data_IF_498658891073
#
_entry.id   IF_498658891073
#
_cell.length_a   1.000
_cell.length_b   1.000
_cell.length_c   1.000
_cell.angle_alpha   90.00
_cell.angle_beta   90.00
_cell.angle_gamma   90.00
#
_symmetry.space_group_name_H-M   'P 1'
#
loop_
_entity.id
_entity.type
_entity.pdbx_description
1 polymer ?
#
# COMPACT_ATOMS: atom_id res chain seq x y z
N UNK A 1 39.83 3.37 -7.72
CA UNK A 1 38.86 2.70 -8.32
C UNK A 1 37.52 2.12 -7.43
N UNK A 2 37.06 3.35 -7.00
CA UNK A 2 36.01 3.36 -5.89
C UNK A 2 35.21 2.12 -5.61
N UNK A 3 34.55 1.50 -4.67
CA UNK A 3 33.69 0.74 -4.11
C UNK A 3 32.49 1.41 -3.72
N UNK A 4 31.34 1.53 -4.73
CA UNK A 4 30.30 1.92 -4.78
C UNK A 4 29.42 0.56 -4.08
N UNK A 5 29.45 0.60 -3.03
CA UNK A 5 28.62 0.35 -1.92
C UNK A 5 27.81 0.73 -2.04
N UNK A 6 26.50 1.23 -2.66
CA UNK A 6 25.07 1.19 -2.37
C UNK A 6 24.88 0.79 -1.31
N UNK A 7 25.09 2.11 -0.39
CA UNK A 7 24.44 1.53 1.21
C UNK A 7 22.83 1.72 0.86
N UNK A 8 22.17 0.65 1.41
CA UNK A 8 20.84 0.95 1.77
C UNK A 8 19.95 2.09 2.04
N UNK A 9 19.11 3.09 1.36
CA UNK A 9 18.81 4.03 1.59
C UNK A 9 18.63 4.33 3.07
N UNK A 10 19.35 5.61 3.65
CA UNK A 10 19.29 5.41 5.17
C UNK A 10 18.60 6.21 5.69
N UNK A 11 17.10 6.76 5.04
CA UNK A 11 16.14 7.48 5.55
C UNK A 11 14.99 6.99 6.75
N UNK A 12 15.50 6.36 7.62
CA UNK A 12 14.99 6.60 8.80
C UNK A 12 14.30 7.93 8.74
N UNK A 13 13.19 7.83 8.01
CA UNK A 13 12.65 9.25 7.75
C UNK A 13 11.92 9.69 9.13
N UNK A 14 11.98 10.53 9.86
CA UNK A 14 11.21 10.68 11.33
C UNK A 14 9.94 10.45 10.67
N UNK A 15 8.93 10.00 11.96
CA UNK A 15 7.41 9.48 11.17
C UNK A 15 6.63 10.98 11.35
N UNK A 16 6.03 11.59 10.57
CA UNK A 16 5.86 13.11 10.34
C UNK A 16 4.60 12.95 11.73
N UNK A 17 4.41 14.31 12.08
CA UNK A 17 3.09 14.85 13.44
C UNK A 17 2.54 14.46 12.67
N UNK A 18 1.12 14.76 13.02
CA UNK A 18 -0.55 14.72 12.65
C UNK A 18 -0.64 15.83 12.00
N UNK A 19 -0.06 16.91 12.10
CA UNK A 19 -0.37 18.36 11.39
C UNK A 19 0.38 18.21 9.86
N UNK A 20 1.45 17.92 9.65
CA UNK A 20 2.43 17.27 8.66
C UNK A 20 1.88 16.63 7.94
N UNK A 21 0.82 14.96 8.44
CA UNK A 21 -0.10 14.51 7.96
C UNK A 21 -1.16 14.94 7.14
N UNK A 22 -2.06 15.73 8.07
CA UNK A 22 -3.35 17.04 7.07
C UNK A 22 -3.04 17.95 6.45
N UNK A 23 -1.64 18.50 6.99
CA UNK A 23 -1.47 19.65 6.02
C UNK A 23 -0.94 19.08 3.97
N UNK A 24 -0.24 17.82 4.22
CA UNK A 24 0.32 17.51 3.05
C UNK A 24 -0.83 16.65 2.47
N UNK A 25 -1.54 16.54 2.90
CA UNK A 25 -2.95 15.33 2.39
C UNK A 25 -4.03 16.30 2.17
N UNK A 26 -4.49 17.35 2.81
CA UNK A 26 -4.49 18.52 1.98
C UNK A 26 -4.18 19.30 1.07
N UNK A 27 -2.81 19.18 0.75
CA UNK A 27 -2.81 19.92 -0.51
C UNK A 27 -2.22 19.15 -1.64
N UNK A 28 -2.23 17.43 -1.26
CA UNK A 28 -1.82 16.74 -2.59
C UNK A 28 -3.00 16.03 -2.84
N UNK A 29 -4.12 15.40 -1.81
CA UNK A 29 -5.53 14.97 -1.78
C UNK A 29 -6.48 15.97 -2.10
N UNK A 30 -6.56 16.89 -1.40
CA UNK A 30 -7.77 17.89 -1.19
C UNK A 30 -8.69 17.23 0.08
N UNK A 31 -8.04 16.30 1.04
CA UNK A 31 -8.48 15.34 1.77
C UNK A 31 -7.64 15.62 2.82
N UNK A 32 -8.67 15.75 4.38
CA UNK A 32 -8.50 16.30 5.69
C UNK A 32 -8.20 14.92 6.44
N UNK A 33 -7.35 13.64 6.77
CA UNK A 33 -7.68 12.82 7.40
C UNK A 33 -8.23 13.29 8.62
N UNK A 34 -8.38 12.30 9.40
CA UNK A 34 -9.02 12.24 10.92
C UNK A 34 -8.24 11.04 11.46
N UNK A 35 -8.55 11.40 12.94
CA UNK A 35 -7.19 10.85 14.02
C UNK A 35 -6.90 9.43 13.29
N UNK A 36 -8.09 8.35 12.92
CA UNK A 36 -7.81 7.22 13.29
C UNK A 36 -7.18 6.51 11.28
N UNK A 37 -7.37 7.55 10.60
CA UNK A 37 -6.63 7.57 9.48
C UNK A 37 -4.80 7.62 9.31
N UNK A 38 -4.81 8.95 10.40
CA UNK A 38 -3.45 9.43 10.62
C UNK A 38 -2.70 8.31 11.79
N UNK A 39 -3.30 7.69 12.24
CA UNK A 39 -2.79 6.26 13.33
C UNK A 39 -2.39 5.09 12.27
N UNK A 40 -3.13 5.06 11.10
CA UNK A 40 -2.94 3.78 10.33
C UNK A 40 -1.58 4.39 9.33
N UNK A 41 -1.66 5.89 9.02
CA UNK A 41 -0.82 6.16 8.24
C UNK A 41 0.53 6.05 8.90
N UNK A 42 0.99 6.09 10.12
CA UNK A 42 2.13 6.40 11.17
C UNK A 42 2.54 4.64 11.13
N UNK A 43 1.62 4.00 11.43
CA UNK A 43 1.52 2.24 11.50
C UNK A 43 2.55 1.83 10.46
N UNK A 44 1.80 2.12 8.88
CA UNK A 44 2.49 1.85 8.05
C UNK A 44 4.09 2.40 7.65
N UNK A 45 3.97 4.01 7.91
CA UNK A 45 5.21 4.68 7.96
C UNK A 45 6.38 3.85 8.72
N UNK A 46 6.12 3.56 10.00
CA UNK A 46 6.91 2.97 10.68
C UNK A 46 7.34 0.98 10.81
N UNK A 47 6.32 0.87 9.99
CA UNK A 47 6.23 -0.47 9.48
C UNK A 47 6.92 -1.37 9.89
N UNK A 48 6.33 -1.43 11.94
CA UNK A 48 6.87 -2.24 12.96
C UNK A 48 6.01 -3.34 13.52
N UNK A 49 4.49 -3.37 13.31
CA UNK A 49 3.52 -3.95 13.23
C UNK A 49 2.28 -3.60 12.15
N UNK A 50 1.71 -5.01 12.13
CA UNK A 50 0.49 -5.65 11.75
C UNK A 50 -0.77 -4.83 12.00
N UNK A 51 -1.52 -4.11 10.86
CA UNK A 51 -2.98 -3.30 11.16
C UNK A 51 -4.08 -3.52 10.64
N UNK A 52 -4.94 -3.94 11.66
CA UNK A 52 -6.55 -4.19 11.43
C UNK A 52 -6.96 -3.24 11.93
N UNK A 53 -7.81 -2.55 10.59
CA UNK A 53 -8.57 -1.36 10.87
C UNK A 53 -9.87 -2.24 9.97
N UNK A 54 -10.91 -1.86 11.13
CA UNK A 54 -12.41 -1.91 11.21
C UNK A 54 -13.15 -0.58 10.85
N UNK A 55 -13.75 -0.45 9.91
CA UNK A 55 -14.95 0.28 9.80
C UNK A 55 -16.08 0.30 8.86
N UNK A 56 -17.21 1.29 8.98
CA UNK A 56 -18.28 1.22 7.98
C UNK A 56 -17.89 1.44 6.98
N UNK A 57 -18.45 0.85 5.50
CA UNK A 57 -18.43 1.73 4.24
C UNK A 57 -18.80 3.02 4.23
N UNK A 58 -18.00 3.61 3.41
CA UNK A 58 -17.75 5.19 3.12
C UNK A 58 -17.49 6.21 3.99
N UNK A 59 -17.04 5.73 5.08
CA UNK A 59 -15.39 6.09 6.02
C UNK A 59 -14.39 6.76 6.00
N UNK A 60 -14.08 6.24 4.67
CA UNK A 60 -13.19 7.14 3.49
C UNK A 60 -11.81 6.15 4.20
N UNK A 61 -11.65 4.82 4.16
CA UNK A 61 -10.61 3.98 4.65
C UNK A 61 -9.51 3.76 3.51
N UNK A 62 -9.86 4.32 2.19
CA UNK A 62 -9.09 3.92 1.21
C UNK A 62 -8.35 5.43 1.15
N UNK A 63 -8.05 6.30 2.11
CA UNK A 63 -7.35 7.83 2.55
C UNK A 63 -6.44 6.92 2.77
N UNK A 64 -6.54 6.23 3.75
CA UNK A 64 -5.04 4.99 4.53
C UNK A 64 -3.96 4.19 3.28
N UNK A 65 -4.67 4.08 2.47
CA UNK A 65 -3.91 3.17 1.80
C UNK A 65 -2.98 4.06 0.60
N UNK A 66 -3.48 5.59 1.03
CA UNK A 66 -2.69 6.89 -0.14
C UNK A 66 -1.74 7.67 0.56
N UNK A 67 -2.01 7.68 2.13
CA UNK A 67 -1.09 8.49 3.01
C UNK A 67 0.12 8.40 3.37
N UNK A 68 0.01 6.92 3.25
CA UNK A 68 1.88 6.38 3.69
C UNK A 68 2.83 7.22 2.49
N UNK A 69 2.05 6.78 1.25
CA UNK A 69 2.92 7.20 -0.30
C UNK A 69 3.60 9.11 -0.21
N UNK A 70 2.53 9.55 0.27
CA UNK A 70 2.93 11.18 0.50
C UNK A 70 4.84 11.17 1.17
N UNK A 71 4.40 10.42 1.83
CA UNK A 71 5.85 10.88 3.02
C UNK A 71 7.16 9.17 2.47
N UNK A 72 6.77 8.56 1.41
CA UNK A 72 7.78 7.72 1.23
C UNK A 72 8.05 7.73 -0.70
N UNK A 73 9.03 9.38 -1.07
CA UNK A 73 8.90 9.11 -2.64
C UNK A 73 9.39 8.23 -3.03
N UNK A 74 9.88 7.03 -2.79
CA UNK A 74 10.36 5.85 -3.47
C UNK A 74 9.37 4.44 -3.26
N UNK A 75 8.77 4.46 -2.10
CA UNK A 75 7.89 4.18 -1.77
C UNK A 75 6.51 3.20 -2.33
N UNK A 76 6.53 1.72 -2.56
CA UNK A 76 5.13 1.03 -3.55
C UNK A 76 4.40 1.11 -2.22
N UNK A 77 3.29 1.06 -2.56
CA UNK A 77 1.64 0.49 -2.21
C UNK A 77 1.03 -0.24 -2.91
N UNK A 78 1.17 -1.79 -2.61
CA UNK A 78 -0.15 -2.84 -2.76
C UNK A 78 -1.12 -3.04 -2.55
N UNK A 79 -2.26 -3.11 -2.93
CA UNK A 79 -3.10 -3.22 -2.95
C UNK A 79 -4.01 -4.42 -3.16
N UNK A 80 -4.05 -5.25 -2.53
CA UNK A 80 -4.97 -6.64 -3.00
C UNK A 80 -6.37 -6.58 -2.67
N UNK A 81 -7.19 -6.56 -3.78
CA UNK A 81 -8.73 -6.49 -3.23
C UNK A 81 -9.76 -7.42 -4.74
N UNK A 82 -10.64 -7.91 -3.94
CA UNK A 82 -11.69 -9.14 -5.10
C UNK A 82 -12.19 -8.05 -5.85
N UNK A 83 -12.21 -6.78 -6.12
CA UNK A 83 -13.05 -6.23 -7.30
C UNK A 83 -12.47 -5.18 -8.38
N UNK A 84 -12.58 -6.05 -9.76
CA UNK A 84 -11.88 -4.81 -10.33
C UNK A 84 -12.43 -3.60 -10.71
N UNK A 85 -13.32 -3.57 -10.15
CA UNK A 85 -14.76 -2.52 -10.21
C UNK A 85 -14.08 -1.09 -9.03
N UNK A 86 -13.16 -1.69 -8.09
CA UNK A 86 -12.74 -0.28 -7.79
C UNK A 86 -11.53 -0.04 -8.28
N UNK A 87 -10.92 -0.86 -9.11
CA UNK A 87 -9.86 -0.15 -10.07
C UNK A 87 -10.52 1.02 -10.61
N UNK A 88 -11.41 0.87 -11.09
CA UNK A 88 -11.42 2.12 -12.04
C UNK A 88 -12.27 3.59 -11.06
N UNK A 89 -12.83 2.87 -9.78
CA UNK A 89 -13.15 4.42 -9.15
C UNK A 89 -11.91 4.81 -8.24
N UNK A 90 -10.85 4.08 -7.83
CA UNK A 90 -9.99 4.07 -7.15
C UNK A 90 -8.72 5.05 -8.57
N UNK A 91 -8.83 4.83 -9.81
CA UNK A 91 -8.21 4.96 -10.87
C UNK A 91 -8.44 6.52 -11.06
N UNK A 92 -10.01 6.94 -10.83
CA UNK A 92 -10.31 8.11 -11.27
C UNK A 92 -10.36 8.95 -10.31
N UNK A 93 -10.66 8.29 -8.83
CA UNK A 93 -9.88 9.33 -7.65
C UNK A 93 -8.53 9.64 -7.70
N UNK A 94 -7.72 8.99 -8.31
CA UNK A 94 -5.96 9.21 -8.75
C UNK A 94 -6.08 9.69 -10.08
N UNK A 95 -6.87 9.77 -10.87
CA UNK A 95 -6.92 10.71 -12.07
C UNK A 95 -7.31 11.93 -12.12
N UNK A 96 -8.58 12.36 -11.49
CA UNK A 96 -9.03 13.54 -10.99
C UNK A 96 -7.92 14.19 -9.71
N UNK A 97 -6.72 13.77 -9.19
CA UNK A 97 -5.76 14.40 -8.74
C UNK A 97 -4.91 14.09 -9.80
N UNK A 98 -4.82 15.38 -10.73
CA UNK A 98 -3.84 15.52 -11.85
C UNK A 98 -2.50 14.67 -11.81
N UNK A 99 -2.08 13.73 -11.86
CA UNK A 99 -1.49 12.45 -11.69
C UNK A 99 -0.69 12.47 -10.24
N UNK A 100 -0.81 11.14 -9.76
CA UNK A 100 0.25 11.72 -8.33
C UNK A 100 1.20 12.40 -9.04
N UNK A 101 1.72 13.65 -8.60
CA UNK A 101 2.66 13.97 -9.97
C UNK A 101 3.82 13.79 -10.17
N UNK A 102 4.32 12.38 -9.75
CA UNK A 102 5.51 11.94 -10.43
C UNK A 102 4.93 10.29 -10.35
N UNK A 103 4.16 9.80 -9.63
CA UNK A 103 3.92 8.49 -8.80
C UNK A 103 3.62 7.57 -9.85
N UNK A 104 4.05 7.70 -11.20
CA UNK A 104 3.07 6.88 -11.98
C UNK A 104 3.01 5.30 -12.13
N UNK A 105 3.85 4.60 -11.11
CA UNK A 105 3.96 3.15 -10.75
C UNK A 105 4.06 3.00 -9.78
N UNK A 106 3.68 3.68 -8.65
CA UNK A 106 4.18 3.17 -7.09
C UNK A 106 2.71 2.91 -6.76
N UNK A 107 2.03 2.68 -7.47
CA UNK A 107 0.28 1.50 -6.78
C UNK A 107 0.18 0.73 -7.38
N UNK A 108 0.33 -0.65 -6.79
CA UNK A 108 0.15 -1.81 -7.44
C UNK A 108 -1.25 -2.03 -6.89
N UNK A 109 -2.16 -1.86 -8.10
CA UNK A 109 -4.17 -3.03 -7.18
C UNK A 109 -4.04 -4.26 -8.16
N UNK A 110 -3.84 -5.29 -7.38
CA UNK A 110 -3.82 -6.29 -8.16
C UNK A 110 -5.14 -7.46 -7.61
N UNK A 111 -5.15 -8.08 -7.67
CA UNK A 111 -6.10 -9.19 -7.29
C UNK A 111 -5.53 -10.73 -6.37
N UNK A 112 -6.01 -11.30 -5.81
CA UNK A 112 -5.09 -12.51 -5.14
C UNK A 112 -4.48 -13.63 -6.06
N UNK A 113 -5.64 -13.82 -6.94
CA UNK A 113 -5.59 -14.84 -8.29
C UNK A 113 -4.22 -14.21 -9.33
N UNK A 114 -3.68 -13.13 -9.36
CA UNK A 114 -2.80 -12.68 -10.10
C UNK A 114 -1.43 -12.51 -9.04
N UNK A 115 -1.62 -11.74 -8.10
CA UNK A 115 -0.83 -12.13 -6.73
C UNK A 115 -0.32 -13.49 -6.64
N UNK A 116 -0.83 -14.03 -6.53
CA UNK A 116 -0.77 -16.06 -5.72
C UNK A 116 -0.39 -17.07 -6.89
N UNK A 117 -0.17 -16.40 -8.09
CA UNK A 117 -0.21 -17.09 -9.40
C UNK A 117 1.32 -18.36 -9.31
N UNK A 118 1.73 -19.48 -9.26
CA UNK A 118 2.90 -19.74 -9.50
C UNK A 118 2.97 -19.22 -10.18
N UNK A 119 4.43 -19.63 -10.53
CA UNK A 119 5.84 -18.96 -11.78
C UNK A 119 5.18 -17.12 -12.44
N UNK A 120 3.83 -16.62 -11.49
CA UNK A 120 3.85 -15.38 -11.78
C UNK A 120 4.91 -14.78 -12.03
N UNK A 121 4.64 -13.13 -12.54
CA UNK A 121 5.69 -12.47 -12.11
C UNK A 121 5.86 -11.78 -11.16
N UNK A 122 4.92 -11.93 -10.32
CA UNK A 122 5.28 -11.38 -8.32
C UNK A 122 5.76 -12.26 -7.99
N UNK A 123 6.19 -13.68 -8.52
CA UNK A 123 7.35 -14.39 -7.56
C UNK A 123 8.63 -13.70 -8.06
N UNK A 124 8.67 -14.00 -9.01
CA UNK A 124 10.02 -13.04 -9.29
C UNK A 124 10.39 -11.81 -8.81
N UNK A 125 9.29 -10.52 -8.82
CA UNK A 125 9.42 -9.29 -8.53
C UNK A 125 9.81 -9.00 -7.06
N UNK A 126 8.70 -9.91 -5.51
CA UNK A 126 9.63 -10.27 -4.77
C UNK A 126 11.03 -10.65 -4.17
N UNK A 127 11.53 -11.47 -5.26
CA UNK A 127 13.07 -11.74 -4.74
C UNK A 127 13.68 -10.82 -5.23
N UNK A 128 13.79 -9.81 -6.09
CA UNK A 128 14.05 -8.49 -6.11
C UNK A 128 13.97 -7.69 -4.92
N UNK A 129 15.40 -7.50 -3.97
CA UNK A 129 15.57 -6.94 -2.86
C UNK A 129 15.18 -5.38 -3.59
N UNK A 130 15.25 -4.86 -4.17
CA UNK A 130 14.97 -3.84 -4.21
C UNK A 130 13.64 -2.78 -4.33
N UNK A 131 13.00 -3.98 -5.05
CA UNK A 131 11.60 -4.27 -5.13
C UNK A 131 11.01 -4.23 -3.73
N UNK A 132 11.59 -5.42 -3.21
CA UNK A 132 10.97 -5.92 -1.95
C UNK A 132 11.03 -4.69 -0.85
N UNK A 133 12.00 -4.07 -0.85
CA UNK A 133 12.79 -2.95 0.45
C UNK A 133 12.12 -1.37 -0.43
N UNK A 134 11.26 -1.09 -1.29
CA UNK A 134 10.44 -0.52 -1.32
C UNK A 134 9.15 -0.67 -1.15
N UNK A 135 8.79 -1.34 -1.00
CA UNK A 135 7.11 -1.84 -0.36
C UNK A 135 7.13 -1.35 1.15
N UNK A 136 6.55 -0.32 1.17
CA UNK A 136 5.87 0.34 1.93
C UNK A 136 5.04 -0.43 2.69
N UNK A 137 3.88 -0.98 2.09
CA UNK A 137 2.92 -1.80 2.95
C UNK A 137 2.26 -3.02 1.92
N UNK A 138 1.59 -4.01 2.25
CA UNK A 138 0.44 -4.63 1.29
C UNK A 138 -0.58 -4.65 2.25
N UNK A 139 -1.29 -4.08 1.39
CA UNK A 139 -3.13 -3.67 2.09
C UNK A 139 -3.89 -4.71 1.11
N UNK A 140 -4.79 -5.93 2.45
CA UNK A 140 -5.89 -6.36 1.64
C UNK A 140 -7.23 -5.61 1.98
N UNK A 141 -7.71 -5.34 1.15
CA UNK A 141 -9.26 -4.65 0.90
C UNK A 141 -10.10 -5.63 0.84
N UNK A 142 -11.27 -5.52 1.24
CA UNK A 142 -12.32 -6.21 2.28
C UNK A 142 -11.28 -8.04 2.60
N UNK A 143 -10.88 -7.63 3.70
CA UNK A 143 -10.06 -9.01 4.36
C UNK A 143 -10.56 -9.84 4.82
N UNK A 144 -12.37 -9.24 5.09
CA UNK A 144 -13.36 -10.95 5.07
C UNK A 144 -13.62 -11.70 4.58
N UNK A 145 -13.19 -11.64 3.10
CA UNK A 145 -12.78 -11.99 1.82
C UNK A 145 -12.30 -13.57 1.82
N UNK A 146 -11.26 -13.19 2.94
CA UNK A 146 -10.12 -14.40 3.17
C UNK A 146 -10.59 -15.78 3.54
N UNK A 147 -11.64 -15.38 4.87
CA UNK A 147 -12.51 -16.68 5.12
C UNK A 147 -13.68 -16.96 4.48
N UNK A 148 -14.49 -16.20 4.27
CA UNK A 148 -15.36 -16.66 3.59
C UNK A 148 -14.89 -17.09 1.70
N UNK A 149 -13.91 -16.67 1.10
CA UNK A 149 -13.74 -16.95 -0.34
C UNK A 149 -13.16 -18.33 0.06
N UNK A 150 -11.71 -18.32 0.94
CA UNK A 150 -10.78 -19.50 0.89
C UNK A 150 -11.31 -20.77 0.63
N UNK A 151 -12.42 -20.90 0.96
CA UNK A 151 -12.55 -22.48 0.07
C UNK A 151 -12.75 -22.87 -0.98
N UNK A 152 -12.88 -21.64 -1.84
CA UNK A 152 -13.19 -22.28 -3.09
C UNK A 152 -12.33 -21.11 -3.97
N UNK A 153 -11.73 -20.36 -3.55
CA UNK A 153 -10.23 -19.04 -4.26
C UNK A 153 -9.34 -19.65 -3.51
N UNK A 154 -8.59 -20.54 -3.42
CA UNK A 154 -6.83 -21.04 -2.76
C UNK A 154 -6.05 -20.14 -2.66
N UNK A 155 -5.97 -19.04 -3.41
CA UNK A 155 -5.03 -18.35 -3.56
C UNK A 155 -5.55 -16.90 -2.10
N UNK A 156 -6.47 -16.77 -1.65
CA UNK A 156 -6.91 -16.26 -0.60
C UNK A 156 -6.11 -16.59 0.68
N UNK A 157 -6.02 -18.27 0.52
CA UNK A 157 -5.85 -18.81 1.76
C UNK A 157 -4.00 -18.73 2.02
N UNK A 158 -3.58 -18.38 0.83
CA UNK A 158 -2.03 -18.26 0.36
C UNK A 158 -1.39 -16.57 1.01
N UNK A 159 -2.24 -15.43 0.96
CA UNK A 159 -1.93 -14.43 0.99
C UNK A 159 -1.16 -14.32 2.47
N UNK A 160 -1.26 -14.94 3.30
CA UNK A 160 -0.43 -15.04 4.27
C UNK A 160 1.14 -15.71 4.36
N UNK A 161 1.43 -15.62 3.09
CA UNK A 161 2.90 -16.22 2.77
C UNK A 161 4.11 -14.57 2.64
N UNK A 162 2.27 -13.74 2.25
CA UNK A 162 3.40 -12.64 2.24
C UNK A 162 4.27 -12.06 3.38
N UNK A 163 4.13 -12.20 4.18
CA UNK A 163 4.54 -12.46 5.40
C UNK A 163 5.79 -12.48 5.41
N UNK A 164 6.50 -13.17 4.60
CA UNK A 164 7.58 -13.66 4.54
C UNK A 164 8.68 -13.34 3.00
N UNK A 165 7.76 -12.24 2.85
CA UNK A 165 8.54 -11.39 1.49
C UNK A 165 10.35 -10.95 2.25
#
# INVERSE_FOLDING_TARGET
MDNLATQPPSDASTIPSDDQIRTKAMAVLGKRPCQWQINVCKASLKGDQDVISVSATGTGKTLTFWLPLLFRPQGIQIVVTPLNILGQQNVDTLSKAQAIASLQYRVIVVNPEVLMRAEGGFQTLFKNHLFANAIISIIIDEAHCISQWGSFRPEYRRLGDLRHL
#
